data_IF_234445411440
#
_entry.id   IF_234445411440
#
_cell.length_a   1.000
_cell.length_b   1.000
_cell.length_c   1.000
_cell.angle_alpha   90.00
_cell.angle_beta   90.00
_cell.angle_gamma   90.00
#
_symmetry.space_group_name_H-M   'P 1'
#
loop_
_entity.id
_entity.type
_entity.pdbx_description
1 polymer ?
#
# COMPACT_ATOMS: atom_id res chain seq x y z
N UNK A 1 -5.78 21.48 -32.35
CA UNK A 1 -5.09 20.38 -32.53
C UNK A 1 -6.08 19.63 -31.48
N UNK A 2 -6.67 18.47 -31.77
CA UNK A 2 -7.72 17.43 -30.85
C UNK A 2 -7.13 16.69 -30.25
N UNK A 3 -6.48 17.17 -28.82
CA UNK A 3 -6.27 15.62 -28.00
C UNK A 3 -7.15 14.37 -27.45
N UNK A 4 -6.44 13.56 -27.30
CA UNK A 4 -7.16 12.42 -27.58
C UNK A 4 -6.82 11.31 -26.41
N UNK A 5 -7.61 10.55 -25.81
CA UNK A 5 -6.97 9.10 -24.97
C UNK A 5 -6.37 8.32 -25.93
N UNK A 6 -5.36 7.74 -25.23
CA UNK A 6 -3.93 7.48 -25.46
C UNK A 6 -4.71 5.75 -25.63
N UNK A 7 -5.65 5.58 -24.83
CA UNK A 7 -6.03 4.09 -23.97
C UNK A 7 -6.76 3.77 -25.69
N UNK A 8 -7.90 4.74 -25.81
CA UNK A 8 -9.19 4.30 -26.16
C UNK A 8 -9.64 5.59 -27.36
N UNK A 9 -8.59 6.12 -28.15
CA UNK A 9 -8.41 7.11 -28.88
C UNK A 9 -9.70 8.09 -28.84
N UNK A 10 -10.83 7.95 -27.67
CA UNK A 10 -11.77 9.04 -27.45
C UNK A 10 -11.47 10.53 -27.61
N UNK A 11 -11.63 11.66 -28.61
CA UNK A 11 -11.62 13.26 -28.03
C UNK A 11 -12.02 13.32 -26.96
N UNK A 12 -10.99 13.97 -26.34
CA UNK A 12 -10.84 14.63 -24.46
C UNK A 12 -11.49 16.09 -24.84
N UNK A 13 -11.94 16.63 -24.15
CA UNK A 13 -12.37 18.09 -23.73
C UNK A 13 -10.68 18.93 -23.88
N UNK A 14 -11.12 19.98 -24.77
CA UNK A 14 -10.24 21.32 -24.10
C UNK A 14 -9.85 21.11 -22.53
N UNK A 15 -8.91 21.78 -22.22
CA UNK A 15 -8.55 22.03 -21.02
C UNK A 15 -9.73 23.85 -20.85
N UNK A 16 -10.00 23.45 -19.15
CA UNK A 16 -10.84 24.81 -19.05
C UNK A 16 -10.22 25.94 -19.55
N UNK A 17 -10.74 26.83 -21.09
CA UNK A 17 -10.41 27.74 -21.12
C UNK A 17 -11.14 29.23 -19.94
N UNK A 18 -10.51 29.74 -19.82
CA UNK A 18 -10.99 31.27 -18.85
C UNK A 18 -11.98 31.52 -19.32
N UNK A 19 -13.32 31.23 -19.36
CA UNK A 19 -14.35 31.70 -20.21
C UNK A 19 -15.95 32.11 -18.98
N UNK A 20 -15.97 33.48 -18.68
CA UNK A 20 -16.87 33.81 -17.72
C UNK A 20 -18.40 33.37 -18.13
N UNK A 21 -18.44 31.92 -18.52
CA UNK A 21 -19.94 31.55 -18.78
C UNK A 21 -20.18 30.18 -17.71
N UNK A 22 -21.21 30.46 -17.41
CA UNK A 22 -22.42 29.80 -16.62
C UNK A 22 -22.70 28.23 -17.10
N UNK A 23 -21.91 27.95 -17.79
CA UNK A 23 -22.82 26.31 -18.52
C UNK A 23 -22.16 25.42 -17.43
N UNK A 24 -22.81 24.35 -16.75
CA UNK A 24 -21.75 23.20 -16.45
C UNK A 24 -21.95 21.99 -17.29
N UNK A 25 -21.01 22.12 -18.13
CA UNK A 25 -20.37 20.97 -18.71
C UNK A 25 -19.68 19.99 -17.66
N UNK A 26 -19.73 18.82 -17.70
CA UNK A 26 -19.37 18.11 -16.52
C UNK A 26 -17.90 17.84 -17.07
N UNK A 27 -16.96 18.39 -15.94
CA UNK A 27 -15.63 18.12 -16.36
C UNK A 27 -14.94 17.33 -16.61
N UNK A 28 -15.14 16.51 -17.79
CA UNK A 28 -14.12 15.33 -18.26
C UNK A 28 -12.79 15.57 -18.15
N UNK A 29 -12.26 15.48 -17.36
CA UNK A 29 -11.06 15.92 -16.88
C UNK A 29 -9.79 14.47 -17.11
N UNK A 30 -9.43 14.77 -18.12
CA UNK A 30 -8.07 13.48 -18.37
C UNK A 30 -7.24 13.91 -17.57
N UNK A 31 -6.20 12.98 -17.33
CA UNK A 31 -5.50 12.54 -16.33
C UNK A 31 -3.69 12.41 -17.22
N UNK A 32 -2.83 13.33 -17.47
CA UNK A 32 -1.35 12.94 -18.09
C UNK A 32 -0.77 12.24 -17.27
N UNK A 33 -0.07 11.10 -17.65
CA UNK A 33 0.83 10.22 -17.07
C UNK A 33 2.45 11.26 -17.38
N UNK A 34 2.90 10.85 -15.92
CA UNK A 34 4.72 11.28 -16.14
C UNK A 34 5.06 10.91 -18.00
N UNK A 35 4.82 9.78 -18.52
CA UNK A 35 4.79 9.60 -19.67
C UNK A 35 4.41 10.09 -20.91
N UNK A 36 3.84 11.70 -20.61
CA UNK A 36 2.83 12.63 -21.28
C UNK A 36 1.75 11.68 -21.95
N UNK A 37 1.42 10.29 -21.66
CA UNK A 37 0.02 10.05 -22.74
C UNK A 37 -0.83 10.24 -21.52
N UNK A 38 -2.28 10.61 -22.17
CA UNK A 38 -2.96 10.96 -21.73
C UNK A 38 -4.48 9.85 -21.45
N UNK A 39 -4.81 9.73 -20.72
CA UNK A 39 -5.85 8.91 -20.07
C UNK A 39 -7.38 9.74 -19.89
N UNK A 40 -8.78 9.53 -19.97
CA UNK A 40 -9.71 9.81 -19.95
C UNK A 40 -10.19 9.13 -18.72
N UNK A 41 -11.30 9.40 -18.15
CA UNK A 41 -11.57 8.77 -17.05
C UNK A 41 -11.73 7.97 -16.86
N UNK A 42 -12.67 7.19 -17.39
CA UNK A 42 -13.15 5.88 -17.93
C UNK A 42 -11.87 4.41 -17.75
N UNK A 43 -11.36 5.15 -18.84
CA UNK A 43 -9.70 4.27 -19.14
C UNK A 43 -9.06 4.11 -17.84
N UNK A 44 -8.61 5.50 -17.09
CA UNK A 44 -8.05 5.81 -15.53
C UNK A 44 -9.13 4.59 -14.88
N UNK A 45 -10.33 4.45 -14.69
CA UNK A 45 -10.75 3.84 -13.56
C UNK A 45 -10.77 2.43 -14.14
N UNK A 46 -10.91 1.93 -15.71
CA UNK A 46 -10.58 0.53 -15.89
C UNK A 46 -9.52 -0.03 -15.78
N UNK A 47 -8.26 0.61 -15.69
CA UNK A 47 -7.01 0.55 -14.93
C UNK A 47 -6.96 0.67 -13.66
N UNK A 48 -7.40 1.66 -12.86
CA UNK A 48 -7.70 1.31 -11.25
C UNK A 48 -8.21 -0.43 -10.84
N UNK A 49 -9.16 -0.55 -12.03
CA UNK A 49 -10.08 -1.51 -11.38
C UNK A 49 -9.14 -3.10 -11.89
N UNK A 50 -8.39 -2.85 -12.89
CA UNK A 50 -7.97 -4.47 -12.88
C UNK A 50 -6.41 -3.88 -12.09
N UNK A 51 -5.94 -2.93 -11.34
CA UNK A 51 -4.82 -2.93 -10.82
C UNK A 51 -5.31 -3.53 -9.46
N UNK A 52 -6.78 -2.91 -8.44
CA UNK A 52 -7.09 -3.28 -7.10
C UNK A 52 -8.13 -4.48 -7.32
N UNK A 53 -7.92 -4.92 -8.39
CA UNK A 53 -9.52 -6.32 -8.39
C UNK A 53 -7.96 -7.56 -7.82
N UNK A 54 -8.35 -8.12 -6.95
CA UNK A 54 -7.70 -9.78 -6.90
C UNK A 54 -7.24 -10.73 -7.57
N UNK A 55 -6.66 -10.99 -8.00
CA UNK A 55 -6.88 -11.98 -9.37
C UNK A 55 -5.87 -13.17 -8.74
N UNK A 56 -6.23 -14.47 -8.40
CA UNK A 56 -5.55 -15.43 -8.14
C UNK A 56 -4.50 -15.51 -9.35
N UNK A 57 -2.98 -15.72 -8.42
CA UNK A 57 -1.59 -16.39 -9.18
C UNK A 57 -1.07 -14.66 -9.72
N UNK A 58 -2.03 -13.75 -9.72
CA UNK A 58 -1.51 -12.44 -10.62
C UNK A 58 -0.73 -11.42 -9.47
N UNK A 59 -0.07 -11.25 -9.57
CA UNK A 59 0.87 -10.11 -8.92
C UNK A 59 0.04 -9.02 -8.49
N UNK A 60 0.16 -7.99 -7.49
CA UNK A 60 -0.23 -6.73 -7.90
C UNK A 60 0.47 -5.80 -8.74
N UNK A 61 -0.52 -4.93 -10.00
CA UNK A 61 0.32 -4.00 -10.59
C UNK A 61 -0.07 -2.48 -10.28
N UNK A 62 0.57 -1.70 -9.83
CA UNK A 62 0.13 -0.52 -10.41
C UNK A 62 -0.78 0.23 -11.73
N UNK A 63 -1.28 1.16 -10.91
CA UNK A 63 -2.01 2.14 -12.00
C UNK A 63 -0.53 2.80 -12.54
N UNK A 64 -0.35 2.30 -14.52
CA UNK A 64 0.31 2.81 -14.74
C UNK A 64 0.25 2.43 -15.85
N UNK A 65 0.73 2.99 -17.38
CA UNK A 65 0.29 3.46 -18.71
C UNK A 65 2.08 3.06 -19.52
N UNK A 66 3.13 3.63 -19.09
CA UNK A 66 4.43 2.93 -19.62
C UNK A 66 5.33 1.78 -18.54
N UNK A 67 5.62 0.95 -19.23
CA UNK A 67 6.79 -0.01 -18.03
C UNK A 67 7.24 1.71 -17.13
N UNK A 68 7.20 1.01 -15.83
CA UNK A 68 7.93 2.08 -14.76
C UNK A 68 7.31 3.51 -14.60
N UNK A 69 6.28 3.40 -15.70
CA UNK A 69 5.20 5.06 -15.34
C UNK A 69 3.87 5.06 -14.73
N UNK A 70 3.88 4.94 -13.67
CA UNK A 70 2.93 5.19 -12.73
C UNK A 70 2.32 6.51 -12.37
N UNK A 71 1.42 6.48 -11.87
CA UNK A 71 0.50 7.35 -11.32
C UNK A 71 0.95 7.60 -10.41
N UNK A 72 1.57 8.84 -9.94
CA UNK A 72 1.21 9.17 -8.40
C UNK A 72 -0.15 9.20 -7.83
N UNK A 73 -0.45 8.54 -6.40
CA UNK A 73 -1.31 8.57 -5.64
C UNK A 73 -2.10 9.44 -5.27
N UNK A 74 -1.94 10.66 -4.76
CA UNK A 74 -2.63 11.87 -4.73
C UNK A 74 -2.94 12.52 -6.24
N UNK A 75 -2.76 12.38 -7.27
CA UNK A 75 -3.57 12.76 -8.75
C UNK A 75 -4.43 11.15 -9.10
N UNK A 76 -4.00 10.14 -8.78
CA UNK A 76 -4.89 9.41 -8.59
C UNK A 76 -6.32 9.42 -8.09
N UNK A 77 -6.20 9.52 -6.91
CA UNK A 77 -7.24 9.83 -5.89
C UNK A 77 -8.10 10.89 -5.99
N UNK A 78 -7.75 12.02 -6.53
CA UNK A 78 -8.07 13.36 -7.36
C UNK A 78 -9.26 13.22 -8.42
N UNK A 79 -7.93 12.11 -8.90
CA UNK A 79 -8.89 12.14 -10.36
C UNK A 79 -10.16 11.02 -10.66
N UNK A 80 -9.91 10.39 -9.87
CA UNK A 80 -10.92 9.01 -9.67
C UNK A 80 -12.20 9.36 -8.39
N UNK A 81 -11.53 10.23 -7.54
CA UNK A 81 -12.65 10.35 -6.29
C UNK A 81 -12.85 9.64 -5.21
N UNK A 82 -11.41 8.65 -5.12
CA UNK A 82 -10.75 7.66 -4.27
C UNK A 82 -11.17 7.84 -2.60
N UNK A 83 -12.05 7.61 -2.09
CA UNK A 83 -12.50 7.75 -0.29
C UNK A 83 -11.10 7.36 0.20
N UNK A 84 -10.82 7.35 1.45
CA UNK A 84 -9.72 6.92 2.37
C UNK A 84 -9.41 5.59 2.48
N UNK A 85 -10.13 4.29 3.00
CA UNK A 85 -10.24 3.51 2.32
C UNK A 85 -9.96 2.45 1.64
N UNK A 86 -10.18 3.50 0.08
CA UNK A 86 -9.82 2.75 -1.51
C UNK A 86 -8.30 3.30 -1.30
N UNK A 87 -7.80 4.51 -0.77
CA UNK A 87 -6.35 5.02 -1.06
C UNK A 87 -5.49 4.31 -0.22
N UNK A 88 -6.16 3.60 1.40
CA UNK A 88 -5.46 3.18 2.18
C UNK A 88 -5.08 1.57 1.83
N UNK A 89 -6.10 0.96 0.95
CA UNK A 89 -5.88 -0.51 -0.10
C UNK A 89 -4.91 -0.59 -1.01
N UNK A 90 -5.35 0.69 -1.30
CA UNK A 90 -3.96 0.97 -2.86
C UNK A 90 -2.66 1.29 -1.94
N UNK A 91 -2.73 1.78 -1.11
CA UNK A 91 -1.75 2.35 -0.84
C UNK A 91 -0.95 1.32 0.06
N UNK A 92 -1.53 0.30 0.23
CA UNK A 92 -1.30 -1.41 0.92
C UNK A 92 -0.02 -1.94 -0.31
N UNK A 93 -0.64 -2.51 -1.07
CA UNK A 93 -0.28 -3.14 -2.21
C UNK A 93 0.53 -2.57 -2.78
N UNK A 94 0.79 -0.81 -3.29
CA UNK A 94 1.76 -0.23 -3.20
C UNK A 94 3.28 -0.39 -2.27
N UNK A 95 3.03 -0.22 -1.37
CA UNK A 95 4.44 -0.77 -0.52
C UNK A 95 4.85 -2.14 -0.26
N UNK A 96 3.76 -2.88 -0.80
CA UNK A 96 4.13 -4.40 -1.22
C UNK A 96 5.01 -4.43 -2.65
N UNK A 97 5.03 -4.09 -3.21
CA UNK A 97 5.23 -3.66 -4.25
C UNK A 97 6.51 -3.30 -5.08
N UNK A 98 6.82 -2.08 -4.19
CA UNK A 98 7.61 -1.09 -4.16
C UNK A 98 8.78 -1.70 -3.31
N UNK A 99 8.34 -2.87 -2.10
CA UNK A 99 9.36 -3.17 -1.21
C UNK A 99 10.17 -4.47 -1.57
N UNK A 100 11.68 -4.08 -1.37
CA UNK A 100 12.48 -5.35 -2.14
C UNK A 100 12.61 -6.38 -1.44
N UNK A 101 12.32 -6.61 -0.09
CA UNK A 101 12.28 -7.59 1.37
C UNK A 101 10.71 -7.77 1.71
N UNK A 102 10.22 -9.02 1.71
CA UNK A 102 8.79 -8.96 1.64
C UNK A 102 8.34 -9.42 2.92
N UNK A 103 7.65 -9.14 3.95
CA UNK A 103 7.95 -9.97 5.14
C UNK A 103 5.85 -9.60 5.61
N UNK A 104 5.16 -11.10 5.79
CA UNK A 104 4.20 -11.10 5.74
C UNK A 104 3.51 -11.07 7.25
N UNK A 105 2.69 -10.87 8.23
CA UNK A 105 2.07 -11.11 9.45
C UNK A 105 2.45 -12.63 9.70
N UNK A 106 2.72 -12.93 10.58
CA UNK A 106 2.89 -14.60 11.50
C UNK A 106 1.79 -15.74 11.61
N UNK A 107 0.69 -14.92 11.32
CA UNK A 107 -0.88 -15.43 11.59
C UNK A 107 -1.71 -15.13 10.17
N UNK A 108 -0.89 -16.07 9.52
CA UNK A 108 -1.32 -16.36 7.80
C UNK A 108 -2.98 -16.67 7.48
N UNK A 109 -3.33 -17.35 8.62
CA UNK A 109 -4.62 -17.79 8.09
C UNK A 109 -5.42 -16.89 8.83
N UNK A 110 -5.18 -16.44 9.82
CA UNK A 110 -6.43 -14.93 10.56
C UNK A 110 -6.12 -13.55 9.96
N UNK A 111 -4.60 -13.22 9.27
CA UNK A 111 -4.08 -11.85 9.26
C UNK A 111 -3.26 -12.21 7.54
N UNK A 112 -2.14 -12.55 7.80
CA UNK A 112 -1.84 -12.97 6.59
C UNK A 112 -0.68 -11.62 5.88
N UNK A 113 -1.74 -10.32 6.38
CA UNK A 113 -0.75 -9.09 5.65
C UNK A 113 0.70 -8.35 5.40
N UNK A 114 0.78 -8.01 4.14
CA UNK A 114 2.12 -7.55 4.37
C UNK A 114 2.48 -6.55 5.06
N UNK A 115 3.92 -6.22 6.14
CA UNK A 115 4.57 -5.58 7.25
C UNK A 115 5.52 -4.88 6.21
N UNK A 116 5.05 -3.40 5.96
CA UNK A 116 5.69 -2.39 5.55
C UNK A 116 7.19 -2.34 6.46
N UNK A 117 8.18 -2.20 5.74
CA UNK A 117 9.77 -1.84 6.32
C UNK A 117 9.43 -0.83 7.13
N UNK A 118 8.96 -0.01 7.37
CA UNK A 118 8.60 0.83 8.01
C UNK A 118 8.00 0.83 9.76
N UNK A 119 7.50 -0.34 9.30
CA UNK A 119 6.80 -0.85 11.14
C UNK A 119 8.08 -2.02 10.99
N UNK A 120 8.70 -1.97 11.08
CA UNK A 120 9.71 -2.96 11.04
C UNK A 120 11.01 -2.54 12.16
N UNK A 121 11.41 -2.45 13.52
CA UNK A 121 12.49 -2.71 14.60
C UNK A 121 13.93 -3.23 14.41
N UNK A 122 14.09 -3.39 13.22
CA UNK A 122 15.11 -4.17 13.31
C UNK A 122 14.77 -6.20 13.15
N UNK A 123 14.87 -6.66 14.21
CA UNK A 123 14.58 -8.04 14.22
C UNK A 123 12.66 -8.33 14.24
N UNK A 124 11.92 -7.07 14.77
CA UNK A 124 10.97 -7.81 14.43
C UNK A 124 9.67 -6.69 13.54
N UNK A 125 8.79 -6.87 12.61
CA UNK A 125 7.90 -6.31 12.37
C UNK A 125 6.88 -6.50 12.89
N UNK A 126 6.08 -5.43 13.27
CA UNK A 126 4.18 -5.19 13.84
C UNK A 126 3.33 -4.66 12.74
N UNK A 127 2.17 -6.21 12.46
CA UNK A 127 1.30 -5.58 11.90
C UNK A 127 0.38 -5.02 12.44
N UNK A 128 0.63 -3.98 11.00
CA UNK A 128 -1.24 -3.06 11.60
C UNK A 128 -2.64 -3.53 11.65
N UNK A 129 -2.67 -4.64 11.12
CA UNK A 129 -3.68 -5.27 11.23
C UNK A 129 -4.62 -5.95 12.54
N UNK A 130 -3.59 -6.94 13.11
CA UNK A 130 -3.64 -7.91 14.02
C UNK A 130 -2.73 -7.47 15.15
N UNK A 131 -1.50 -6.45 15.30
CA UNK A 131 -0.63 -5.73 16.01
C UNK A 131 0.39 -7.21 16.40
N UNK A 132 0.15 -8.12 15.67
CA UNK A 132 0.67 -9.62 15.68
C UNK A 132 1.96 -8.74 15.82
N UNK A 133 3.19 -9.37 16.52
CA UNK A 133 4.85 -9.15 16.16
C UNK A 133 5.68 -10.45 14.86
N UNK A 134 6.18 -9.83 14.14
CA UNK A 134 6.88 -11.28 13.03
C UNK A 134 8.38 -11.19 13.26
N UNK A 135 9.13 -12.28 13.64
CA UNK A 135 10.26 -12.00 13.90
C UNK A 135 10.83 -11.70 12.06
N UNK A 136 11.59 -10.75 11.77
CA UNK A 136 12.22 -10.19 10.29
C UNK A 136 12.80 -11.68 9.64
N UNK A 137 13.19 -12.13 10.53
CA UNK A 137 14.54 -12.98 10.17
C UNK A 137 13.96 -14.49 9.70
N UNK A 138 12.64 -14.87 10.16
CA UNK A 138 11.85 -16.51 10.04
C UNK A 138 11.03 -15.87 9.55
N UNK A 139 10.31 -15.06 9.82
CA UNK A 139 9.12 -14.65 9.05
C UNK A 139 7.79 -15.36 10.35
N UNK A 140 8.43 -15.76 11.41
CA UNK A 140 7.42 -16.88 12.19
C UNK A 140 6.72 -15.56 13.53
N UNK A 141 6.67 -15.99 14.74
CA UNK A 141 5.96 -15.07 15.57
C UNK A 141 7.15 -14.50 16.00
N UNK A 142 7.51 -13.25 16.33
CA UNK A 142 8.66 -12.45 17.64
C UNK A 142 9.16 -13.39 18.45
N UNK A 143 10.15 -13.91 18.74
CA UNK A 143 10.74 -14.13 20.00
C UNK A 143 12.32 -13.41 20.49
N UNK A 144 12.80 -13.58 21.76
CA UNK A 144 13.78 -12.95 22.43
C UNK A 144 15.32 -13.75 21.99
N UNK A 145 16.63 -13.19 21.27
CA UNK A 145 17.61 -14.03 20.32
C UNK A 145 18.31 -14.72 21.68
N UNK A 146 17.67 -14.94 22.86
CA UNK A 146 18.58 -16.20 24.07
C UNK A 146 18.60 -17.62 23.21
N UNK A 147 18.11 -18.04 22.60
CA UNK A 147 18.32 -19.11 22.01
C UNK A 147 19.42 -19.21 20.61
N UNK A 148 20.72 -18.94 20.72
CA UNK A 148 21.38 -18.82 19.86
C UNK A 148 21.97 -20.67 19.74
N UNK A 149 21.44 -21.41 19.17
CA UNK A 149 22.17 -22.59 18.57
C UNK A 149 22.13 -22.45 17.71
N UNK A 150 23.86 -22.44 17.32
CA UNK A 150 24.77 -22.04 15.78
C UNK A 150 23.97 -22.81 15.02
N UNK A 151 23.36 -23.06 13.62
CA UNK A 151 23.47 -23.02 12.39
C UNK A 151 22.74 -22.22 11.55
N UNK A 152 24.36 -22.35 10.87
CA UNK A 152 24.42 -21.59 9.49
C UNK A 152 22.82 -22.02 8.44
N UNK A 153 22.10 -21.05 8.01
CA UNK A 153 20.84 -21.25 7.46
C UNK A 153 19.67 -21.64 8.28
N UNK A 154 18.66 -20.31 8.16
CA UNK A 154 17.14 -20.27 7.67
C UNK A 154 16.16 -21.03 8.38
N UNK A 155 16.44 -21.03 10.00
CA UNK A 155 15.16 -20.84 10.61
C UNK A 155 15.36 -20.74 11.83
N UNK A 156 15.01 -19.59 12.85
CA UNK A 156 14.85 -19.58 13.98
C UNK A 156 13.95 -20.73 14.35
N UNK A 157 14.13 -21.71 15.11
CA UNK A 157 13.45 -22.74 15.98
C UNK A 157 12.94 -22.04 17.14
N UNK A 158 11.76 -21.90 17.00
CA UNK A 158 10.49 -21.59 17.82
C UNK A 158 10.69 -22.33 19.03
N UNK A 159 11.22 -21.62 19.80
CA UNK A 159 11.21 -21.79 21.14
C UNK A 159 9.40 -20.43 22.10
N UNK A 160 9.26 -21.31 22.39
CA UNK A 160 7.77 -21.53 22.81
C UNK A 160 7.67 -20.26 23.87
N UNK A 161 6.30 -20.20 24.10
CA UNK A 161 5.71 -19.23 24.91
C UNK A 161 6.69 -18.30 25.86
N UNK A 162 6.70 -17.45 26.48
CA UNK A 162 7.00 -16.52 27.31
C UNK A 162 5.93 -16.02 28.00
N UNK A 163 5.40 -16.90 28.62
CA UNK A 163 4.27 -16.27 29.88
C UNK A 163 4.50 -15.25 30.61
N UNK A 164 3.65 -14.36 30.62
CA UNK A 164 3.03 -13.19 32.30
C UNK A 164 5.20 -13.64 32.61
N UNK A 165 5.37 -11.59 32.52
CA UNK A 165 6.67 -11.37 33.54
C UNK A 165 5.34 -9.52 33.86
N UNK A 166 4.91 -9.41 34.94
CA UNK A 166 4.11 -8.28 35.24
C UNK A 166 4.99 -6.99 35.55
N UNK A 167 4.14 -5.55 35.19
CA UNK A 167 5.20 -5.22 35.66
C UNK A 167 4.84 -3.81 34.10
N UNK A 168 4.05 -4.44 33.10
CA UNK A 168 4.17 -3.16 31.63
C UNK A 168 3.23 -2.55 31.33
N UNK A 169 2.10 -2.37 32.42
CA UNK A 169 1.16 -1.93 31.90
C UNK A 169 1.13 -0.03 30.96
N UNK A 170 1.82 0.43 31.28
CA UNK A 170 1.59 2.01 31.03
C UNK A 170 2.40 2.15 30.15
N UNK A 171 4.05 1.23 30.03
CA UNK A 171 4.43 1.40 29.56
C UNK A 171 4.19 0.94 27.14
N UNK A 172 3.53 0.11 27.33
CA UNK A 172 2.96 -0.96 26.17
C UNK A 172 2.10 0.03 25.71
N UNK A 173 1.35 0.74 26.33
CA UNK A 173 -0.05 1.40 25.90
C UNK A 173 0.74 2.70 25.17
N UNK A 174 1.97 3.66 25.73
CA UNK A 174 2.56 4.30 24.64
C UNK A 174 2.83 3.82 23.81
N UNK A 175 3.68 3.22 23.62
CA UNK A 175 4.19 2.50 22.12
C UNK A 175 3.11 1.68 21.44
N UNK A 176 2.53 1.81 21.62
CA UNK A 176 1.07 1.17 20.93
C UNK A 176 0.22 2.63 20.52
N UNK A 177 0.45 3.57 20.99
CA UNK A 177 -0.39 4.92 20.79
C UNK A 177 0.41 5.74 19.75
N UNK A 178 1.98 5.06 19.99
CA UNK A 178 2.69 6.15 19.08
C UNK A 178 2.87 5.32 17.84
N UNK A 179 2.72 4.08 18.04
CA UNK A 179 2.53 3.05 16.43
C UNK A 179 1.03 3.41 15.58
N UNK A 180 0.04 3.75 16.90
CA UNK A 180 -1.03 3.94 15.83
C UNK A 180 -1.21 5.62 14.88
N UNK A 181 -0.42 6.30 15.63
CA UNK A 181 0.23 7.72 15.34
C UNK A 181 0.74 7.60 13.60
N UNK A 182 1.82 6.70 13.84
CA UNK A 182 2.68 6.39 12.79
C UNK A 182 1.72 5.82 11.62
N UNK A 183 0.89 5.03 12.07
CA UNK A 183 0.23 4.77 11.11
C UNK A 183 -1.04 5.39 10.56
N UNK A 184 -1.62 6.25 11.28
CA UNK A 184 -2.09 7.10 11.10
C UNK A 184 -1.63 8.39 9.96
N UNK A 185 -0.79 8.74 10.75
CA UNK A 185 0.26 9.96 9.82
C UNK A 185 0.71 9.55 8.65
N UNK A 186 1.00 8.20 8.65
CA UNK A 186 1.26 7.49 6.96
C UNK A 186 -0.03 6.91 6.17
N UNK A 187 -0.96 7.47 6.51
CA UNK A 187 -2.16 7.35 5.94
C UNK A 187 -2.69 5.81 5.27
N UNK A 188 -2.65 5.05 6.50
CA UNK A 188 -2.72 3.49 6.80
C UNK A 188 -4.07 3.40 7.06
#
# INVERSE_FOLDING_TARGET
>A
MKITCTICTNPLPPPPQHTSSHHHHPKTVAVTFPCTHIHCLPCLRRNYTLSTTPIENVPFRPVQCCPNTRLPLPILRHALGLNSAEVASYRARLAEYDSPVKLYCFDRVRCGRFIPTVLRDGRVGRCRGCWGRTCVRCGGRAHSSSSSSSSSGGRCEGGGDVGKGGGVGRRKSVEEEEFRRVVREMGW
#
